data_IF_257786027317
#
_entry.id   IF_257786027317
#
_cell.length_a   1.000
_cell.length_b   1.000
_cell.length_c   1.000
_cell.angle_alpha   90.00
_cell.angle_beta   90.00
_cell.angle_gamma   90.00
#
_symmetry.space_group_name_H-M   'P 1'
#
loop_
_entity.id
_entity.type
_entity.pdbx_description
1 polymer ?
#
# COMPACT_ATOMS: atom_id res chain seq x y z
N UNK A 1 6.12 15.07 20.72
CA UNK A 1 6.33 13.38 20.83
C UNK A 1 7.17 13.21 22.64
N UNK A 2 7.62 13.94 23.00
CA UNK A 2 8.30 13.36 24.48
C UNK A 2 7.01 13.09 25.23
N UNK A 3 5.92 13.78 25.29
CA UNK A 3 4.79 13.92 26.11
C UNK A 3 4.44 12.38 26.14
N UNK A 4 4.06 11.84 24.72
CA UNK A 4 4.02 10.71 24.00
C UNK A 4 5.17 9.42 24.38
N UNK A 5 5.72 9.40 24.90
CA UNK A 5 6.88 8.43 25.35
C UNK A 5 6.69 8.08 26.97
N UNK A 6 6.21 6.79 27.35
CA UNK A 6 6.38 6.80 28.54
C UNK A 6 7.68 6.05 29.07
N UNK A 7 8.78 7.00 28.90
CA UNK A 7 10.23 6.07 29.45
C UNK A 7 10.88 7.81 30.20
N UNK A 8 11.76 7.19 31.20
CA UNK A 8 12.59 8.11 32.23
C UNK A 8 13.11 9.25 31.21
N UNK A 9 13.78 10.31 31.62
CA UNK A 9 14.20 11.54 30.61
C UNK A 9 15.09 10.83 29.69
N UNK A 10 16.68 10.25 30.07
CA UNK A 10 17.42 9.90 29.35
C UNK A 10 17.09 9.11 27.97
N UNK A 11 16.32 7.81 28.37
CA UNK A 11 15.59 7.20 27.45
C UNK A 11 14.96 7.80 26.44
N UNK A 12 14.07 8.58 26.52
CA UNK A 12 13.18 9.40 26.19
C UNK A 12 13.81 10.23 25.28
N UNK A 13 14.75 10.64 25.56
CA UNK A 13 15.78 11.72 24.77
C UNK A 13 16.04 10.97 23.39
N UNK A 14 17.11 9.66 23.41
CA UNK A 14 17.35 8.65 23.14
C UNK A 14 16.35 8.67 21.83
N UNK A 15 15.33 8.22 21.75
CA UNK A 15 13.92 7.82 21.09
C UNK A 15 13.93 9.28 20.20
N UNK A 16 13.42 10.35 21.00
CA UNK A 16 12.81 11.03 20.14
C UNK A 16 14.04 11.70 19.07
N UNK A 17 15.27 11.70 19.65
CA UNK A 17 16.62 11.85 18.80
C UNK A 17 16.51 11.19 17.43
N UNK A 18 16.00 9.55 17.59
CA UNK A 18 15.78 8.58 16.55
C UNK A 18 14.92 9.22 15.65
N UNK A 19 13.58 9.34 16.26
CA UNK A 19 12.62 10.04 15.44
C UNK A 19 13.02 11.18 14.75
N UNK A 20 13.56 12.16 15.41
CA UNK A 20 14.04 13.35 14.35
C UNK A 20 14.94 13.03 13.28
N UNK A 21 15.98 12.28 13.41
CA UNK A 21 17.05 11.68 12.89
C UNK A 21 16.12 11.22 11.40
N UNK A 22 15.58 10.13 11.65
CA UNK A 22 14.64 9.55 10.86
C UNK A 22 13.58 10.42 9.48
N UNK A 23 13.13 11.60 10.61
CA UNK A 23 12.31 12.53 9.98
C UNK A 23 13.25 13.04 8.82
N UNK A 24 14.56 13.62 9.30
CA UNK A 24 15.07 14.33 8.51
C UNK A 24 15.98 13.74 7.52
N UNK A 25 16.35 12.28 7.84
CA UNK A 25 16.44 11.62 6.80
C UNK A 25 15.41 11.07 5.65
N UNK A 26 14.17 10.78 6.11
CA UNK A 26 12.46 10.88 5.09
C UNK A 26 13.01 12.13 4.44
N UNK A 27 13.15 13.91 4.83
CA UNK A 27 13.06 14.96 4.43
C UNK A 27 14.07 15.18 3.45
N UNK A 28 15.26 14.66 3.44
CA UNK A 28 16.29 14.27 2.27
C UNK A 28 16.57 13.82 1.05
N UNK A 29 15.75 12.43 1.39
CA UNK A 29 15.17 11.45 0.56
C UNK A 29 13.78 11.81 -0.10
N UNK A 30 12.86 12.30 0.31
CA UNK A 30 11.39 12.20 -0.25
C UNK A 30 11.08 13.23 -0.04
N UNK A 31 11.27 14.52 0.56
CA UNK A 31 11.14 15.92 0.61
C UNK A 31 9.92 16.38 1.55
N UNK A 32 9.90 17.54 1.95
CA UNK A 32 9.47 17.79 3.57
C UNK A 32 7.93 17.34 3.24
N UNK A 33 6.71 17.12 2.67
CA UNK A 33 5.56 16.74 3.13
C UNK A 33 6.00 15.46 3.34
N UNK A 34 6.76 14.65 2.83
CA UNK A 34 6.78 12.61 3.19
C UNK A 34 7.35 13.09 5.02
N UNK A 35 8.23 13.40 4.97
CA UNK A 35 9.08 13.90 6.83
C UNK A 35 7.30 14.54 7.45
N UNK A 36 6.87 15.09 7.18
CA UNK A 36 5.53 15.30 7.94
C UNK A 36 4.11 14.40 8.07
N UNK A 37 4.21 13.73 6.78
CA UNK A 37 3.46 12.32 6.99
C UNK A 37 3.47 11.57 7.54
N UNK A 38 5.41 11.13 7.77
CA UNK A 38 5.77 10.28 9.11
C UNK A 38 5.76 10.66 10.46
N UNK A 39 6.03 12.11 10.62
CA UNK A 39 5.67 12.77 11.79
C UNK A 39 4.61 11.97 12.35
N UNK A 40 3.35 12.50 11.80
CA UNK A 40 1.84 12.44 12.03
C UNK A 40 1.57 10.94 12.04
N UNK A 41 2.21 10.14 11.03
CA UNK A 41 2.21 8.69 11.31
C UNK A 41 2.78 7.67 12.61
N UNK A 42 3.84 8.47 12.69
CA UNK A 42 4.17 8.00 14.21
C UNK A 42 3.51 8.81 15.54
N UNK A 43 3.17 9.94 15.49
CA UNK A 43 2.38 10.40 16.51
C UNK A 43 0.90 9.73 17.09
N UNK A 44 0.47 9.35 15.40
CA UNK A 44 -0.50 8.81 15.71
C UNK A 44 -1.02 7.20 16.39
N UNK A 45 0.23 6.73 16.22
CA UNK A 45 0.46 5.54 16.66
C UNK A 45 0.57 5.78 18.23
N UNK A 46 2.04 6.24 18.61
CA UNK A 46 1.83 6.70 20.02
C UNK A 46 0.67 7.04 20.79
N UNK A 47 0.10 8.27 20.05
CA UNK A 47 -1.27 8.95 20.53
C UNK A 47 -1.95 7.74 20.54
N UNK A 48 -2.41 6.84 19.42
CA UNK A 48 -3.53 5.45 20.29
C UNK A 48 -2.71 4.38 21.05
N UNK A 49 -1.51 3.76 21.53
CA UNK A 49 -0.73 3.16 22.46
C UNK A 49 -1.01 3.88 23.56
N UNK A 50 -1.00 5.57 23.86
CA UNK A 50 -1.37 5.88 24.91
C UNK A 50 -2.29 6.45 25.40
N UNK A 51 -3.50 6.48 24.32
CA UNK A 51 -4.99 5.91 24.98
C UNK A 51 -5.80 4.60 24.87
N UNK A 52 -5.23 3.55 24.69
CA UNK A 52 -5.22 2.15 24.77
C UNK A 52 -6.52 2.40 23.49
N UNK A 53 -6.48 2.93 22.39
CA UNK A 53 -6.65 2.36 21.46
C UNK A 53 -5.94 1.45 20.40
N UNK A 54 -6.40 0.69 19.44
CA UNK A 54 -5.62 -0.15 18.29
C UNK A 54 -4.51 0.50 18.14
N UNK A 55 -3.27 -0.01 18.40
CA UNK A 55 -2.16 0.21 17.65
C UNK A 55 -1.08 -0.69 16.93
N UNK A 56 -0.42 -0.37 15.72
CA UNK A 56 0.21 -1.02 15.49
C UNK A 56 1.10 -2.05 16.40
N UNK A 57 1.50 -1.22 17.14
CA UNK A 57 2.80 -2.30 17.70
C UNK A 57 2.43 -1.72 19.51
N UNK A 58 2.73 -2.74 20.30
CA UNK A 58 2.28 -2.43 21.81
C UNK A 58 3.17 -1.43 22.49
N UNK A 59 3.79 -0.98 21.91
CA UNK A 59 5.24 -0.31 22.54
C UNK A 59 5.69 0.85 21.28
N UNK A 60 6.03 1.96 22.10
CA UNK A 60 6.99 3.05 21.13
C UNK A 60 8.36 2.20 20.73
N UNK A 61 9.13 1.73 21.31
CA UNK A 61 10.12 1.78 20.39
C UNK A 61 10.26 0.65 19.98
N UNK A 62 9.07 -0.66 19.54
CA UNK A 62 9.16 -1.63 18.46
C UNK A 62 8.34 -0.85 17.36
N UNK A 63 8.06 0.44 17.45
CA UNK A 63 7.59 1.17 16.05
C UNK A 63 8.49 2.41 15.80
N UNK A 64 9.42 2.43 16.74
CA UNK A 64 10.40 3.51 15.89
C UNK A 64 11.86 2.50 15.56
N UNK A 65 12.00 1.86 16.22
CA UNK A 65 12.57 0.54 15.47
C UNK A 65 12.28 0.24 14.45
N UNK A 66 11.01 -0.28 13.85
CA UNK A 66 10.20 -0.81 12.75
C UNK A 66 10.05 -0.04 11.64
N UNK A 67 10.36 1.68 11.77
CA UNK A 67 10.15 3.01 11.53
C UNK A 67 11.64 2.99 10.63
N UNK A 68 12.75 2.83 12.02
CA UNK A 68 14.54 2.91 11.51
C UNK A 68 14.42 2.02 10.16
N UNK A 69 14.05 0.70 10.48
CA UNK A 69 14.62 -0.33 9.45
C UNK A 69 13.90 -0.05 8.10
N UNK A 70 12.76 0.82 7.89
CA UNK A 70 11.65 1.03 6.96
C UNK A 70 12.45 2.58 6.20
N UNK A 71 13.17 3.17 6.59
CA UNK A 71 13.81 4.56 6.56
C UNK A 71 14.86 3.96 5.53
N UNK A 72 15.75 2.93 6.66
CA UNK A 72 16.71 2.61 5.74
C UNK A 72 16.83 1.84 4.59
N UNK A 73 15.22 0.82 4.12
CA UNK A 73 15.26 0.24 3.10
C UNK A 73 14.55 1.32 1.67
N UNK A 74 14.21 2.26 2.05
CA UNK A 74 13.73 3.48 1.51
C UNK A 74 14.96 4.22 0.75
N UNK A 75 15.99 5.01 1.77
CA UNK A 75 17.12 5.23 1.71
C UNK A 75 17.92 4.17 0.82
N UNK A 76 18.39 3.04 0.50
CA UNK A 76 19.12 2.02 0.15
C UNK A 76 18.58 2.25 -1.19
N UNK A 77 16.48 2.08 -1.59
CA UNK A 77 16.46 2.53 -2.92
C UNK A 77 16.37 3.31 -4.08
N UNK A 78 16.42 4.66 -2.76
CA UNK A 78 16.46 6.02 -3.35
C UNK A 78 17.67 6.06 -3.60
N UNK A 79 19.18 5.38 -3.24
CA UNK A 79 20.26 5.53 -3.47
C UNK A 79 20.54 4.55 -4.76
N UNK A 80 19.92 3.69 -5.30
CA UNK A 80 20.21 2.42 -6.66
C UNK A 80 21.01 1.64 -5.78
N UNK A 81 20.97 1.72 -4.36
CA UNK A 81 21.74 0.57 -3.61
C UNK A 81 20.97 -0.71 -3.63
N UNK A 82 21.59 -1.82 -3.59
CA UNK A 82 21.11 -3.40 -3.09
C UNK A 82 20.12 -2.88 -1.64
N UNK A 83 18.73 -3.43 -1.36
CA UNK A 83 17.56 -3.26 -0.34
C UNK A 83 17.59 -4.30 -0.08
N UNK A 84 18.01 -4.31 1.64
CA UNK A 84 17.71 -5.76 2.41
C UNK A 84 15.90 -5.54 2.40
N UNK A 85 15.19 -6.45 2.29
CA UNK A 85 13.63 -6.47 2.99
C UNK A 85 13.77 -7.73 3.93
N UNK A 86 14.99 -8.02 4.73
CA UNK A 86 14.82 -8.87 5.87
C UNK A 86 14.48 -8.57 7.53
N UNK A 87 13.84 -9.05 8.06
CA UNK A 87 12.38 -8.17 9.14
C UNK A 87 11.62 -7.27 8.82
N UNK A 88 11.60 -7.24 7.33
CA UNK A 88 10.10 -6.05 6.96
C UNK A 88 9.06 -6.70 6.34
N UNK A 89 7.75 -6.80 6.63
CA UNK A 89 6.64 -7.56 6.19
C UNK A 89 6.11 -6.96 4.74
N UNK A 90 7.28 -7.39 3.53
CA UNK A 90 7.29 -7.41 2.50
C UNK A 90 6.59 -8.92 1.39
N UNK A 91 5.94 -8.36 0.29
CA UNK A 91 6.07 -9.31 -0.71
C UNK A 91 5.92 -8.88 -2.14
N UNK A 92 7.67 -8.66 -2.15
CA UNK A 92 7.79 -7.96 -3.63
C UNK A 92 7.57 -8.95 -4.86
N UNK A 93 7.43 -10.05 -4.68
CA UNK A 93 7.63 -10.99 -6.08
C UNK A 93 5.64 -10.93 -6.53
N UNK A 94 5.18 -10.38 -5.45
CA UNK A 94 3.58 -10.27 -5.86
C UNK A 94 3.54 -8.69 -6.76
N UNK A 95 4.21 -7.98 -6.06
CA UNK A 95 3.67 -6.28 -6.85
C UNK A 95 4.91 -6.67 -7.91
N UNK A 96 6.16 -6.58 -8.15
CA UNK A 96 7.41 -6.42 -9.53
C UNK A 96 6.76 -6.27 -10.43
N UNK A 97 5.97 -8.03 -10.79
CA UNK A 97 5.53 -8.58 -11.84
C UNK A 97 4.45 -7.44 -12.50
N UNK A 98 3.56 -6.58 -12.07
CA UNK A 98 2.44 -6.00 -12.17
C UNK A 98 2.67 -4.58 -12.17
N UNK A 99 4.17 -3.91 -11.83
CA UNK A 99 4.91 -2.57 -11.79
C UNK A 99 4.00 -2.10 -12.99
N UNK A 100 3.98 -2.08 -14.08
CA UNK A 100 3.24 -1.67 -15.38
C UNK A 100 2.10 -1.13 -15.16
N UNK A 101 1.10 -2.20 -14.66
CA UNK A 101 0.00 -2.37 -14.66
C UNK A 101 -0.94 -1.21 -13.33
N UNK A 102 0.24 -1.32 -12.37
CA UNK A 102 0.00 -0.82 -10.62
C UNK A 102 0.26 0.87 -11.27
N UNK A 103 1.48 1.04 -12.22
CA UNK A 103 1.87 2.49 -12.78
C UNK A 103 0.66 3.12 -13.22
N UNK A 104 0.49 2.46 -14.35
CA UNK A 104 -0.94 2.46 -15.21
C UNK A 104 -2.24 2.79 -14.92
N UNK A 105 -2.88 1.84 -14.15
CA UNK A 105 -3.97 1.81 -13.17
C UNK A 105 -3.65 3.10 -12.59
N UNK A 106 -3.00 3.54 -11.37
CA UNK A 106 -2.99 4.50 -10.27
C UNK A 106 -2.66 5.97 -10.92
N UNK A 107 -2.19 6.16 -12.03
CA UNK A 107 -2.03 7.19 -12.75
C UNK A 107 -2.98 7.26 -13.86
N UNK A 108 -3.86 6.75 -13.78
CA UNK A 108 -5.39 7.17 -14.96
C UNK A 108 -6.30 7.59 -13.77
N UNK A 109 -6.32 7.15 -12.31
CA UNK A 109 -7.20 7.60 -11.27
C UNK A 109 -6.44 8.75 -10.47
N UNK A 110 -5.20 9.39 -10.79
CA UNK A 110 -4.20 10.54 -10.31
C UNK A 110 -4.11 9.87 -8.60
N UNK A 111 -3.74 8.89 -8.57
CA UNK A 111 -3.06 8.72 -7.33
C UNK A 111 -1.70 8.28 -6.96
N UNK A 112 -0.39 8.54 -6.20
CA UNK A 112 0.62 7.96 -5.81
C UNK A 112 0.47 6.57 -6.30
N UNK A 113 0.84 6.00 -6.79
CA UNK A 113 1.04 4.77 -7.36
C UNK A 113 1.29 3.81 -6.51
N UNK A 114 3.00 3.95 -5.77
CA UNK A 114 2.83 3.42 -4.32
C UNK A 114 1.75 3.08 -3.10
N UNK A 115 0.56 4.21 -2.99
CA UNK A 115 -0.12 3.50 -2.55
C UNK A 115 -0.98 2.06 -3.24
N UNK A 116 -1.14 2.02 -4.27
CA UNK A 116 -1.70 0.93 -5.02
C UNK A 116 -0.99 -0.63 -4.52
N UNK A 117 0.38 -0.62 -5.04
CA UNK A 117 1.27 -0.84 -4.98
C UNK A 117 1.39 -1.87 -3.13
N UNK A 118 1.22 -0.93 -2.13
CA UNK A 118 1.16 -1.18 -0.78
C UNK A 118 -0.25 -2.15 -1.02
N UNK A 119 -0.79 -1.93 -1.23
CA UNK A 119 -2.26 -2.44 -1.15
C UNK A 119 -2.02 -3.68 -1.23
N UNK A 120 -1.57 -4.07 -3.08
CA UNK A 120 -1.28 -5.50 -3.32
C UNK A 120 -0.24 -6.34 -2.31
N UNK A 121 0.94 -5.85 -1.99
CA UNK A 121 1.91 -6.13 -1.01
C UNK A 121 1.15 -6.68 -0.04
N UNK A 122 -0.04 -5.56 1.01
CA UNK A 122 -0.29 -5.96 1.79
C UNK A 122 -1.38 -7.40 1.88
N UNK A 123 -2.34 -7.63 0.72
CA UNK A 123 -3.21 -8.60 0.65
C UNK A 123 -2.46 -10.02 0.32
N UNK A 124 -1.20 -10.04 -0.78
CA UNK A 124 -0.95 -10.73 -1.30
C UNK A 124 0.14 -11.64 -0.19
N UNK A 125 0.82 -10.95 1.11
CA UNK A 125 1.53 -11.07 2.27
C UNK A 125 0.87 -11.73 3.28
N UNK A 126 -0.61 -11.10 3.50
CA UNK A 126 -1.38 -12.27 4.10
C UNK A 126 -1.66 -13.28 3.94
N UNK A 127 -2.48 -13.26 2.09
CA UNK A 127 -2.20 -14.27 1.62
C UNK A 127 -1.29 -15.42 2.31
N UNK A 128 -0.03 -14.97 1.71
CA UNK A 128 1.12 -16.05 2.30
C UNK A 128 1.52 -16.46 3.62
N UNK A 129 1.20 -15.49 4.61
CA UNK A 129 0.97 -15.53 5.81
C UNK A 129 0.10 -16.77 5.70
N UNK A 130 -0.77 -16.54 5.94
CA UNK A 130 -2.77 -17.08 6.02
C UNK A 130 -2.03 -19.24 5.09
N UNK A 131 -1.42 -18.81 4.03
CA UNK A 131 -1.01 -20.45 3.06
C UNK A 131 -0.41 -21.07 4.07
N UNK A 132 0.66 -20.15 4.40
CA UNK A 132 2.13 -21.02 5.38
C UNK A 132 1.52 -21.17 6.74
N UNK A 133 0.57 -20.59 7.55
CA UNK A 133 0.04 -20.96 8.64
C UNK A 133 -1.73 -22.08 8.17
N UNK A 134 -2.21 -22.18 7.12
CA UNK A 134 -2.31 -22.94 6.44
C UNK A 134 -1.90 -24.17 5.99
N UNK A 135 -1.12 -24.41 6.00
CA UNK A 135 -0.83 -25.57 5.44
C UNK A 135 -1.00 -27.07 6.33
N UNK A 136 -1.21 -26.66 7.75
CA UNK A 136 -1.52 -27.21 8.41
C UNK A 136 -3.17 -27.55 8.76
N UNK A 137 -4.10 -26.25 8.56
CA UNK A 137 -4.89 -26.69 8.74
C UNK A 137 -5.86 -26.92 7.62
N UNK A 138 -5.32 -26.27 6.15
CA UNK A 138 -5.93 -26.80 4.67
C UNK A 138 -6.05 -28.35 4.54
N UNK A 139 -5.49 -29.37 5.16
CA UNK A 139 -5.44 -30.61 4.68
C UNK A 139 -6.42 -31.15 5.44
N UNK A 140 -6.67 -30.93 6.41
CA UNK A 140 -8.22 -30.76 7.27
C UNK A 140 -9.61 -30.06 6.48
N UNK A 141 -9.20 -28.56 6.20
CA UNK A 141 -10.42 -27.70 5.75
C UNK A 141 -10.43 -28.25 4.34
N UNK A 142 -9.75 -28.82 3.54
CA UNK A 142 -9.89 -29.68 2.16
C UNK A 142 -10.49 -30.74 2.20
N UNK A 143 -10.24 -31.49 3.17
CA UNK A 143 -11.29 -32.90 3.91
C UNK A 143 -12.31 -32.12 3.88
N UNK A 144 -12.75 -31.26 4.42
CA UNK A 144 -14.12 -30.91 5.47
C UNK A 144 -14.93 -30.12 3.44
N UNK A 145 -14.13 -29.60 2.68
CA UNK A 145 -14.27 -29.18 1.70
C UNK A 145 -14.87 -29.31 0.62
N UNK A 146 -14.22 -30.63 0.47
CA UNK A 146 -14.60 -31.77 -0.76
C UNK A 146 -15.34 -32.34 -0.65
N UNK A 147 -16.07 -33.21 0.78
CA UNK A 147 -17.09 -33.69 1.56
C UNK A 147 -18.21 -32.38 1.32
N UNK A 148 -18.18 -31.34 1.61
CA UNK A 148 -19.47 -30.42 1.31
C UNK A 148 -19.64 -29.79 -0.52
N UNK A 149 -18.52 -29.82 -1.06
CA UNK A 149 -18.38 -29.51 -2.58
C UNK A 149 -19.53 -30.74 -3.21
N UNK A 150 -19.43 -32.45 -2.90
CA UNK A 150 -19.86 -33.53 -3.06
C UNK A 150 -21.95 -33.35 -2.42
N UNK A 151 -21.74 -32.29 -1.47
CA UNK A 151 -23.52 -32.51 -1.30
C UNK A 151 -24.22 -31.31 -1.33
N UNK A 152 -23.39 -29.90 -2.15
CA UNK A 152 -24.26 -28.95 -1.86
C UNK A 152 -23.87 -28.23 -3.70
N UNK A 153 -22.91 -28.44 -4.55
CA UNK A 153 -23.36 -28.01 -6.11
C UNK A 153 -22.78 -26.44 -5.83
N UNK A 154 -23.02 -26.16 -5.00
CA UNK A 154 -22.24 -24.22 -4.91
C UNK A 154 -21.35 -24.12 -3.78
N UNK A 155 -19.84 -24.35 -4.30
CA UNK A 155 -18.64 -23.24 -3.36
C UNK A 155 -19.36 -21.34 -3.13
N UNK A 156 -19.41 -21.56 -1.92
CA UNK A 156 -19.26 -20.25 -2.08
C UNK A 156 -18.05 -19.82 -2.28
N UNK A 157 -17.47 -18.76 -3.41
CA UNK A 157 -16.91 -18.52 -3.99
C UNK A 157 -16.22 -17.03 -3.51
N UNK A 158 -15.41 -16.90 -3.64
CA UNK A 158 -14.95 -15.52 -2.63
C UNK A 158 -15.32 -14.44 -3.03
N UNK A 159 -15.62 -13.56 -1.96
CA UNK A 159 -16.13 -12.48 -2.42
C UNK A 159 -15.70 -10.89 -3.00
N UNK A 160 -14.00 -11.55 -2.95
CA UNK A 160 -13.34 -10.63 -3.37
C UNK A 160 -12.05 -11.45 -3.91
N UNK A 161 -11.56 -10.78 -5.33
CA UNK A 161 -10.51 -11.49 -5.92
C UNK A 161 -9.84 -10.65 -6.14
N UNK A 162 -8.33 -11.47 -7.10
CA UNK A 162 -7.64 -10.64 -7.75
C UNK A 162 -6.65 -10.10 -6.67
N UNK A 163 -5.68 -9.24 -7.68
CA UNK A 163 -4.21 -8.84 -6.98
C UNK A 163 -4.48 -8.08 -5.48
N UNK A 164 -5.75 -7.15 -5.61
CA UNK A 164 -5.73 -6.58 -4.39
C UNK A 164 -7.31 -6.64 -3.81
N UNK A 165 -7.88 -7.75 -3.91
CA UNK A 165 -9.04 -8.26 -3.05
C UNK A 165 -10.09 -7.49 -3.57
N UNK A 166 -10.13 -7.16 -4.87
CA UNK A 166 -11.84 -6.36 -5.06
C UNK A 166 -12.63 -6.98 -5.17
N UNK A 167 -14.05 -6.63 -4.80
CA UNK A 167 -14.89 -7.41 -4.52
C UNK A 167 -15.70 -7.19 -5.93
N UNK A 168 -16.80 -8.00 -6.46
CA UNK A 168 -17.39 -7.34 -7.49
C UNK A 168 -18.78 -6.60 -7.50
N UNK A 169 -19.28 -6.60 -6.32
CA UNK A 169 -20.06 -5.81 -5.40
C UNK A 169 -19.51 -4.49 -5.83
N UNK A 170 -18.32 -3.89 -5.04
CA UNK A 170 -17.50 -2.72 -5.28
C UNK A 170 -17.54 -2.38 -6.78
N UNK A 171 -16.82 -3.27 -7.56
CA UNK A 171 -16.67 -3.08 -8.81
C UNK A 171 -17.65 -2.61 -10.00
N UNK A 172 -18.80 -2.94 -9.75
CA UNK A 172 -20.44 -2.97 -10.35
C UNK A 172 -20.26 -1.13 -10.29
N UNK A 173 -20.08 -0.63 -9.29
CA UNK A 173 -20.53 0.65 -8.95
C UNK A 173 -19.45 1.82 -9.13
N UNK A 174 -18.12 1.14 -10.21
CA UNK A 174 -16.90 2.30 -10.22
C UNK A 174 -17.27 2.95 -11.84
N UNK A 175 -18.16 2.81 -12.08
CA UNK A 175 -18.15 3.35 -13.76
C UNK A 175 -18.54 4.59 -13.51
N UNK A 176 -19.20 5.61 -13.09
CA UNK A 176 -19.08 6.80 -13.65
C UNK A 176 -18.14 7.53 -13.20
N UNK A 177 -17.30 7.14 -11.84
CA UNK A 177 -15.80 7.39 -11.50
C UNK A 177 -14.89 7.20 -12.62
N UNK A 178 -14.72 6.04 -13.12
CA UNK A 178 -14.10 5.56 -14.27
C UNK A 178 -14.18 6.41 -15.58
N UNK A 179 -15.36 6.85 -15.76
CA UNK A 179 -15.77 7.48 -16.87
C UNK A 179 -15.23 8.96 -17.38
N UNK A 180 -15.23 9.73 -15.50
CA UNK A 180 -14.98 11.21 -15.34
C UNK A 180 -13.94 11.35 -15.75
N UNK A 181 -12.86 10.23 -14.99
CA UNK A 181 -11.20 10.46 -15.22
C UNK A 181 -10.75 9.88 -16.69
N UNK A 182 -11.84 9.52 -17.47
CA UNK A 182 -11.32 9.17 -18.57
C UNK A 182 -10.89 7.91 -18.83
N UNK A 183 -10.31 6.85 -17.57
CA UNK A 183 -9.91 5.52 -17.49
C UNK A 183 -10.48 4.70 -17.99
N UNK A 184 -11.92 4.62 -18.19
CA UNK A 184 -12.58 3.68 -19.30
C UNK A 184 -12.70 3.94 -20.44
N UNK A 185 -12.64 2.96 -21.55
CA UNK A 185 -12.80 3.18 -22.68
C UNK A 185 -14.23 3.10 -22.66
N UNK A 186 -14.65 4.08 -23.51
CA UNK A 186 -15.94 4.51 -24.23
C UNK A 186 -17.06 3.52 -24.85
N UNK A 187 -15.92 2.70 -25.94
CA UNK A 187 -16.57 1.34 -26.73
C UNK A 187 -16.41 0.25 -26.10
N UNK A 188 -15.85 -0.12 -24.61
CA UNK A 188 -16.24 -1.23 -24.07
C UNK A 188 -17.04 -0.93 -23.31
N UNK A 189 -18.18 -2.25 -23.35
CA UNK A 189 -19.07 -2.60 -22.05
C UNK A 189 -18.28 -2.52 -21.04
N UNK A 190 -18.86 -1.73 -20.31
CA UNK A 190 -18.80 -1.83 -18.66
C UNK A 190 -19.81 -3.25 -18.33
N UNK A 191 -19.09 -3.88 -17.22
CA UNK A 191 -19.42 -5.27 -16.83
C UNK A 191 -20.95 -4.49 -15.82
N UNK A 192 -21.91 -5.80 -16.32
CA UNK A 192 -23.04 -5.20 -15.26
C UNK A 192 -23.76 -6.63 -14.79
N UNK A 193 -22.92 -7.54 -14.72
CA UNK A 193 -23.31 -8.87 -13.85
C UNK A 193 -22.42 -9.29 -13.02
N UNK A 194 -22.90 -10.12 -11.66
CA UNK A 194 -21.40 -10.63 -11.20
C UNK A 194 -20.79 -11.36 -11.93
N UNK A 195 -21.08 -12.80 -12.81
CA UNK A 195 -20.48 -13.09 -13.61
C UNK A 195 -19.50 -12.01 -14.51
N UNK A 196 -19.62 -11.21 -14.82
CA UNK A 196 -19.10 -10.21 -16.30
C UNK A 196 -17.92 -9.70 -15.24
N UNK A 197 -17.95 -9.10 -14.29
CA UNK A 197 -17.17 -8.27 -13.41
C UNK A 197 -16.64 -9.10 -12.56
N UNK A 198 -16.54 -10.73 -11.99
CA UNK A 198 -15.72 -11.63 -12.07
C UNK A 198 -14.81 -11.94 -12.75
N UNK A 199 -15.30 -11.91 -14.17
CA UNK A 199 -14.24 -12.03 -15.25
C UNK A 199 -13.27 -10.49 -15.33
N UNK A 200 -13.81 -9.89 -15.43
CA UNK A 200 -12.64 -8.50 -15.40
C UNK A 200 -11.93 -8.35 -14.68
N UNK A 201 -12.57 -8.45 -13.50
CA UNK A 201 -11.43 -8.65 -11.91
C UNK A 201 -10.41 -9.76 -12.11
N UNK A 202 -10.62 -10.55 -13.42
CA UNK A 202 -9.30 -11.80 -13.67
C UNK A 202 -8.09 -10.78 -13.89
N UNK A 203 -8.51 -9.41 -14.88
CA UNK A 203 -7.72 -8.60 -15.39
C UNK A 203 -6.85 -8.15 -14.65
N UNK A 204 -5.42 -8.49 -14.67
CA UNK A 204 -4.72 -7.64 -13.60
C UNK A 204 -5.01 -5.89 -13.42
N UNK A 205 -5.19 -5.29 -14.50
CA UNK A 205 -5.21 -4.09 -14.71
C UNK A 205 -6.33 -3.42 -14.64
N UNK A 206 -7.37 -4.10 -14.99
CA UNK A 206 -8.88 -4.20 -14.55
C UNK A 206 -9.30 -4.12 -12.80
N UNK A 207 -8.28 -5.10 -12.35
CA UNK A 207 -8.18 -5.40 -10.77
C UNK A 207 -7.89 -4.07 -9.93
N UNK A 208 -6.90 -3.56 -10.57
CA UNK A 208 -5.86 -2.91 -10.56
C UNK A 208 -6.67 -1.12 -10.13
N UNK A 209 -7.31 -1.23 -11.30
CA UNK A 209 -8.25 0.01 -11.98
C UNK A 209 -9.33 0.21 -10.93
N UNK A 210 -9.98 -1.14 -10.85
CA UNK A 210 -11.13 -0.71 -10.02
C UNK A 210 -11.25 -0.59 -8.49
N UNK A 211 -9.83 -0.81 -7.73
CA UNK A 211 -9.77 -0.52 -6.64
C UNK A 211 -9.42 0.69 -6.60
N UNK A 212 -8.11 1.19 -7.65
CA UNK A 212 -7.86 2.89 -7.60
C UNK A 212 -8.90 3.72 -7.69
N UNK A 213 -10.06 3.45 -8.56
CA UNK A 213 -11.36 4.03 -8.69
C UNK A 213 -11.92 4.32 -7.06
N UNK A 214 -12.19 2.85 -6.64
CA UNK A 214 -13.08 2.65 -5.10
C UNK A 214 -11.98 4.00 -4.06
N UNK A 215 -11.10 3.68 -4.07
CA UNK A 215 -9.41 4.19 -3.14
C UNK A 215 -9.63 6.17 -3.76
N UNK A 216 -10.62 6.21 -4.79
CA UNK A 216 -10.17 7.77 -5.49
C UNK A 216 -11.70 8.30 -4.63
N UNK A 217 -12.68 7.76 -4.56
CA UNK A 217 -13.56 7.82 -3.99
C UNK A 217 -13.46 8.42 -2.40
N UNK A 218 -12.95 7.45 -1.54
CA UNK A 218 -12.39 7.44 -0.22
C UNK A 218 -11.52 8.94 -0.08
N UNK A 219 -10.90 8.59 -0.81
CA UNK A 219 -9.78 10.06 -0.71
C UNK A 219 -10.35 11.00 -1.25
N UNK A 220 -11.10 11.67 -1.99
CA UNK A 220 -12.29 12.72 -2.05
C UNK A 220 -13.11 13.34 -0.85
N UNK A 221 -13.84 12.21 -0.43
CA UNK A 221 -14.69 12.36 0.79
C UNK A 221 -13.68 12.97 1.73
N UNK A 222 -12.64 11.67 1.95
CA UNK A 222 -11.70 12.07 3.50
C UNK A 222 -11.18 13.96 3.43
N UNK A 223 -10.51 14.44 1.87
CA UNK A 223 -9.74 15.61 1.50
C UNK A 223 -11.62 16.20 1.63
N UNK A 224 -12.32 16.47 1.73
CA UNK A 224 -13.54 17.01 1.36
C UNK A 224 -13.84 17.64 0.67
N UNK A 225 -13.13 17.27 -0.53
CA UNK A 225 -13.34 17.21 -2.20
C UNK A 225 -14.61 16.69 -2.98
N UNK A 226 -15.22 16.99 -3.88
CA UNK A 226 -16.86 16.84 -4.82
C UNK A 226 -16.24 15.82 -4.93
N UNK A 227 -17.61 14.95 -4.99
CA UNK A 227 -17.09 13.19 -5.74
C UNK A 227 -16.47 13.30 -7.24
N UNK A 228 -16.53 13.99 -7.75
CA UNK A 228 -16.35 14.41 -9.63
C UNK A 228 -15.03 15.12 -9.38
N UNK A 229 -14.14 15.35 -8.23
CA UNK A 229 -12.78 15.64 -8.33
C UNK A 229 -11.86 15.32 -9.15
N UNK A 230 -11.58 15.49 -9.82
CA UNK A 230 -10.41 14.68 -10.33
C UNK A 230 -9.03 15.17 -10.55
N UNK A 231 -8.71 15.49 -9.51
CA UNK A 231 -7.45 17.03 -9.45
C UNK A 231 -6.11 15.81 -9.24
N UNK A 232 -5.23 16.05 -9.64
CA UNK A 232 -4.09 14.67 -9.29
C UNK A 232 -3.51 14.97 -7.30
N UNK A 233 -3.92 13.72 -6.83
CA UNK A 233 -3.62 13.60 -5.09
C UNK A 233 -2.29 13.52 -5.05
N UNK A 234 -1.37 14.39 -4.14
CA UNK A 234 -0.01 14.80 -4.17
C UNK A 234 0.53 13.97 -2.73
N UNK A 235 -0.96 14.12 -1.65
CA UNK A 235 -0.05 14.24 -0.11
C UNK A 235 0.31 12.78 0.18
N UNK A 236 1.66 12.81 0.77
CA UNK A 236 2.34 11.39 1.58
C UNK A 236 1.09 10.85 2.56
N UNK A 237 0.31 11.51 2.89
CA UNK A 237 -0.97 10.66 3.95
C UNK A 237 -1.22 9.44 3.34
N UNK A 238 -1.28 9.96 1.80
CA UNK A 238 -2.09 8.53 1.04
C UNK A 238 -1.87 7.57 1.29
N UNK A 239 -0.45 7.28 1.33
CA UNK A 239 0.54 5.76 1.37
C UNK A 239 -0.15 5.73 3.07
N UNK A 240 -0.88 6.36 3.89
CA UNK A 240 -1.34 5.53 5.17
C UNK A 240 -2.96 5.43 4.77
N UNK A 241 -3.65 6.42 3.89
CA UNK A 241 -5.00 6.47 4.34
C UNK A 241 -5.46 5.05 3.22
N UNK A 242 -4.17 4.83 1.92
CA UNK A 242 -4.74 3.86 1.27
C UNK A 242 -5.40 2.17 1.92
N UNK A 243 -3.87 1.91 2.44
CA UNK A 243 -4.35 0.80 3.02
C UNK A 243 -5.02 0.82 4.21
N UNK A 244 -5.37 1.67 4.78
CA UNK A 244 -6.21 1.88 5.99
C UNK A 244 -7.43 1.59 5.38
N UNK A 245 -7.87 2.58 4.74
CA UNK A 245 -9.06 2.55 4.12
C UNK A 245 -9.82 1.36 3.40
N UNK A 246 -8.61 0.38 2.82
CA UNK A 246 -8.07 -0.52 1.73
C UNK A 246 -8.90 -1.70 2.79
N UNK A 247 -8.42 -1.81 3.81
CA UNK A 247 -8.55 -3.17 4.54
C UNK A 247 -9.58 -3.12 5.66
N UNK A 248 -9.85 -1.60 6.55
CA UNK A 248 -10.63 -1.59 7.42
C UNK A 248 -11.01 -0.57 7.58
N UNK A 249 -12.08 0.47 6.79
CA UNK A 249 -12.53 1.60 6.85
C UNK A 249 -13.11 2.54 8.30
N UNK A 250 -13.89 1.56 8.99
CA UNK A 250 -14.16 1.73 10.17
C UNK A 250 -12.83 2.30 11.74
N UNK A 251 -12.10 1.31 11.36
CA UNK A 251 -10.75 1.19 12.10
C UNK A 251 -9.65 2.79 11.64
N UNK A 252 -10.03 3.24 10.39
CA UNK A 252 -9.29 4.01 9.69
C UNK A 252 -10.37 5.50 9.99
N UNK A 253 -11.45 5.68 9.98
CA UNK A 253 -12.15 6.73 10.70
C UNK A 253 -12.10 6.89 12.17
N UNK A 254 -11.79 5.89 12.76
CA UNK A 254 -11.53 6.08 14.39
C UNK A 254 -10.17 6.66 14.29
N UNK A 255 -9.34 6.75 12.86
CA UNK A 255 -7.79 7.15 13.27
C UNK A 255 -6.65 6.34 14.42
N UNK A 256 -7.59 4.99 14.23
CA UNK A 256 -6.42 3.65 14.25
C UNK A 256 -5.39 3.40 13.89
N UNK A 257 -3.89 2.41 14.12
CA UNK A 257 -3.44 2.08 13.62
C UNK A 257 -3.27 0.86 13.85
N UNK A 258 -2.95 -0.36 12.67
CA UNK A 258 -2.47 -1.53 13.14
C UNK A 258 -1.37 -1.80 11.83
N UNK A 259 -0.94 -3.20 12.23
CA UNK A 259 0.29 -3.39 11.12
C UNK A 259 0.06 -3.61 9.77
N UNK A 260 -0.92 -3.62 9.05
CA UNK A 260 -0.95 -3.33 7.43
C UNK A 260 -1.07 -1.76 6.88
N UNK A 261 -2.14 -1.08 8.17
CA UNK A 261 -1.38 0.42 8.21
C UNK A 261 -0.49 1.15 8.32
N UNK A 262 -0.17 0.47 9.14
CA UNK A 262 1.59 1.50 9.77
C UNK A 262 2.52 1.05 8.28
N UNK A 263 2.11 -0.07 8.27
CA UNK A 263 3.49 -1.06 7.44
C UNK A 263 3.28 -0.27 6.02
N UNK A 264 1.76 -0.86 5.60
CA UNK A 264 1.15 0.65 4.41
C UNK A 264 2.04 1.61 3.95
N UNK A 265 2.11 2.40 4.95
CA UNK A 265 2.13 3.70 4.71
C UNK A 265 4.18 3.62 4.11
N UNK A 266 4.98 3.29 4.84
CA UNK A 266 6.23 2.18 4.31
C UNK A 266 6.41 1.77 3.38
N UNK A 267 5.69 0.99 2.93
CA UNK A 267 5.73 0.21 1.38
C UNK A 267 5.14 0.70 0.33
N UNK A 268 3.93 2.10 0.74
CA UNK A 268 4.04 2.93 -0.33
C UNK A 268 5.26 3.65 -0.59
N UNK A 269 5.94 4.27 0.47
CA UNK A 269 6.96 5.05 0.22
C UNK A 269 8.25 4.03 -0.45
N UNK A 270 8.61 3.05 0.02
CA UNK A 270 9.35 2.23 -1.09
C UNK A 270 9.32 1.92 -2.28
N UNK A 271 7.57 1.18 -2.72
CA UNK A 271 7.07 0.83 -3.83
C UNK A 271 7.00 2.63 -4.94
N UNK A 272 7.11 3.73 -4.32
CA UNK A 272 7.11 4.73 -4.75
C UNK A 272 8.28 4.89 -5.80
N UNK A 273 9.42 4.39 -5.03
CA UNK A 273 10.83 5.13 -5.09
C UNK A 273 11.39 3.39 -6.12
N UNK A 274 10.83 2.14 -6.04
CA UNK A 274 10.80 1.08 -6.46
C UNK A 274 10.54 0.91 -7.66
N UNK A 275 8.88 1.26 -8.10
CA UNK A 275 8.22 1.29 -9.13
C UNK A 275 8.83 2.39 -10.45
N UNK A 276 9.90 3.19 -9.79
CA UNK A 276 10.63 4.10 -10.95
C UNK A 276 11.68 4.24 -11.69
N UNK A 277 12.40 2.77 -11.14
CA UNK A 277 13.55 1.88 -11.28
C UNK A 277 13.19 0.49 -11.78
N UNK A 278 13.97 -0.60 -12.40
CA UNK A 278 14.59 -1.48 -12.79
C UNK A 278 15.21 -2.45 -11.30
N UNK A 279 14.13 -3.34 -11.26
CA UNK A 279 14.78 -4.12 -9.70
C UNK A 279 14.40 -5.74 -10.09
N UNK A 280 15.08 -6.30 -9.65
CA UNK A 280 14.99 -7.88 -9.37
C UNK A 280 15.03 -8.36 -8.11
N UNK A 281 14.29 -9.30 -7.66
CA UNK A 281 14.09 -9.78 -6.23
C UNK A 281 15.12 -11.34 -6.21
N UNK A 282 16.25 -11.02 -5.53
CA UNK A 282 16.65 -12.32 -5.02
C UNK A 282 16.73 -12.52 -3.30
N UNK A 283 16.03 -13.70 -3.25
CA UNK A 283 15.49 -14.01 -1.94
C UNK A 283 14.68 -12.76 -1.48
N UNK A 284 15.31 -12.53 -0.64
CA UNK A 284 15.02 -11.16 0.52
C UNK A 284 15.52 -9.82 -0.14
N UNK A 285 16.51 -9.82 -0.84
CA UNK A 285 17.22 -8.59 -1.38
C UNK A 285 16.63 -7.94 -2.77
N UNK A 286 16.48 -6.62 -3.03
CA UNK A 286 16.18 -6.03 -4.47
C UNK A 286 17.90 -5.55 -4.63
N UNK A 287 17.58 -6.42 -5.72
CA UNK A 287 19.30 -5.81 -6.48
C UNK A 287 18.37 -4.69 -7.93
N UNK A 288 18.92 -3.30 -8.08
CA UNK A 288 18.69 -2.80 -8.71
C UNK A 288 19.34 -3.09 -9.97
N UNK A 289 18.61 -3.10 -11.37
CA UNK A 289 19.25 -3.66 -12.36
C UNK A 289 19.51 -1.91 -13.31
N UNK A 290 20.97 -2.27 -14.29
CA UNK A 290 21.35 -1.07 -15.01
C UNK A 290 20.24 -1.62 -16.37
N UNK A 291 20.52 -0.44 -16.47
CA UNK A 291 19.48 0.00 -17.97
C UNK A 291 20.88 -0.12 -18.92
N UNK A 292 21.15 -0.90 -20.19
CA UNK A 292 21.86 -1.15 -21.00
C UNK A 292 21.66 -0.67 -22.32
N UNK A 293 21.98 -0.04 -22.94
CA UNK A 293 21.62 0.60 -24.66
C UNK A 293 21.29 2.11 -24.85
N UNK A 294 21.53 2.52 -26.06
CA UNK A 294 21.56 3.57 -26.64
C UNK A 294 20.04 4.05 -26.10
N UNK A 295 20.11 5.34 -25.52
CA UNK A 295 19.34 5.85 -25.06
C UNK A 295 18.45 5.67 -23.13
N UNK A 296 19.38 4.39 -22.64
CA UNK A 296 20.10 4.24 -21.37
C UNK A 296 19.77 5.17 -20.34
N UNK A 297 19.65 6.49 -20.59
CA UNK A 297 19.50 6.98 -19.31
C UNK A 297 18.95 6.48 -17.74
N UNK A 298 19.66 6.77 -16.83
CA UNK A 298 19.06 6.37 -15.53
C UNK A 298 18.57 7.43 -15.43
N UNK A 299 17.27 6.73 -15.06
CA UNK A 299 15.74 7.66 -14.89
C UNK A 299 16.39 9.20 -14.21
N UNK A 300 16.61 10.04 -14.29
CA UNK A 300 16.64 11.03 -13.27
C UNK A 300 15.66 10.59 -12.17
N UNK A 301 16.77 10.97 -11.05
CA UNK A 301 16.03 10.95 -9.51
C UNK A 301 14.68 11.77 -9.67
N UNK A 302 13.16 11.47 -10.01
CA UNK A 302 12.08 11.91 -10.35
C UNK A 302 12.22 12.77 -8.45
N UNK A 303 12.66 13.89 -8.68
CA UNK A 303 11.67 15.12 -8.23
C UNK A 303 10.17 14.70 -8.35
N UNK A 304 9.94 14.37 -7.04
CA UNK A 304 8.44 14.54 -7.10
C UNK A 304 7.63 15.76 -7.24
N UNK A 305 6.72 16.09 -8.35
CA UNK A 305 6.75 16.91 -9.11
C UNK A 305 6.91 18.14 -8.67
N UNK A 306 7.83 18.88 -9.24
CA UNK A 306 8.10 20.50 -8.95
C UNK A 306 7.57 21.00 -10.11
N UNK A 307 6.74 21.61 -9.62
CA UNK A 307 5.45 22.59 -10.84
C UNK A 307 6.34 23.56 -11.72
N UNK A 308 6.35 23.70 -12.59
CA UNK A 308 6.56 24.68 -13.70
C UNK A 308 4.84 25.13 -13.48
N UNK A 309 4.98 26.81 -13.76
CA UNK A 309 3.43 27.48 -13.44
C UNK A 309 2.06 26.96 -14.44
#
# INVERSE_FOLDING_TARGET
LRDLLPYPREEREAWVSLHLSLKASLHLLLGEKVARAYDRLLRLELKNQRSGKRAAYPEAKSALLAAKRWVEAIGQAKRGQKVDLEGLPTAPHHVLPYAREIRAAASALGIPYGVLAAIVDNEQYGGDKALGLSRGVREAADSLAQGLAEVQGHAPLSRTLGLAQMSWEDALKQQDRLRLFGAWDPARPFPKTETEARKALEDPYLNLLFTASRLRGYFNALLGLPPRDTRLLDDPWLYYLGPAWHNHPLRAQNLETWEDSFHGFFKGLLYQVVLEGRWHLEGRTLLPLKAWGPGAQDPAPSSLPTLTP
#
